data_IF_820347475594
#
_entry.id   IF_820347475594
#
_cell.length_a   1.000
_cell.length_b   1.000
_cell.length_c   1.000
_cell.angle_alpha   90.00
_cell.angle_beta   90.00
_cell.angle_gamma   90.00
#
_symmetry.space_group_name_H-M   'P 1'
#
loop_
_entity.id
_entity.type
_entity.pdbx_description
1 polymer ?
#
# COMPACT_ATOMS: atom_id res chain seq x y z
N UNK A 1 26.02 16.53 -34.01
CA UNK A 1 24.68 16.73 -33.56
C UNK A 1 24.99 16.79 -31.98
N UNK A 2 25.56 17.73 -31.44
CA UNK A 2 25.98 18.04 -30.13
C UNK A 2 24.21 18.17 -29.20
N UNK A 3 24.04 17.39 -28.49
CA UNK A 3 23.03 17.55 -27.76
C UNK A 3 23.26 18.97 -26.65
N UNK A 4 22.64 19.91 -26.95
CA UNK A 4 22.39 21.28 -25.84
C UNK A 4 22.31 20.30 -24.54
N UNK A 5 22.97 20.95 -23.17
CA UNK A 5 22.90 21.11 -21.83
C UNK A 5 21.92 21.19 -20.92
N UNK A 6 20.91 21.94 -21.81
CA UNK A 6 19.50 22.86 -21.29
C UNK A 6 18.30 21.64 -21.26
N UNK A 7 18.36 20.51 -22.31
CA UNK A 7 17.20 19.28 -22.47
C UNK A 7 17.36 18.19 -21.71
N UNK A 8 18.47 18.61 -20.44
CA UNK A 8 18.06 17.90 -19.11
C UNK A 8 17.35 18.35 -18.18
N UNK A 9 16.61 19.30 -18.37
CA UNK A 9 16.29 20.18 -16.89
C UNK A 9 14.91 20.17 -16.45
N UNK A 10 14.05 19.35 -17.64
CA UNK A 10 12.80 18.87 -17.55
C UNK A 10 11.88 17.90 -18.10
N UNK A 11 12.72 16.58 -16.98
CA UNK A 11 12.49 15.40 -17.12
C UNK A 11 10.67 15.59 -16.72
N UNK A 12 9.76 15.22 -17.14
CA UNK A 12 8.62 15.31 -16.69
C UNK A 12 8.61 13.95 -15.25
N UNK A 13 8.48 14.30 -13.91
CA UNK A 13 8.33 13.40 -13.28
C UNK A 13 8.01 11.97 -13.49
N UNK A 14 8.50 10.77 -13.39
CA UNK A 14 7.70 9.85 -13.92
C UNK A 14 6.27 9.22 -13.70
N UNK A 15 5.49 9.39 -14.57
CA UNK A 15 4.00 8.87 -13.94
C UNK A 15 4.16 8.07 -13.07
N UNK A 16 4.39 6.98 -12.81
CA UNK A 16 4.48 5.66 -11.59
C UNK A 16 4.48 6.52 -10.51
N UNK A 17 5.39 7.68 -10.24
CA UNK A 17 5.66 7.99 -9.05
C UNK A 17 4.39 8.78 -8.72
N UNK A 18 4.15 9.73 -9.28
CA UNK A 18 2.99 10.48 -9.47
C UNK A 18 1.61 9.72 -8.89
N UNK A 19 1.84 8.51 -9.71
CA UNK A 19 0.54 7.38 -9.15
C UNK A 19 0.47 7.29 -7.85
N UNK A 20 1.88 6.62 -7.72
CA UNK A 20 1.89 5.67 -6.47
C UNK A 20 1.33 6.43 -5.47
N UNK A 21 1.93 8.12 -5.29
CA UNK A 21 1.45 8.82 -4.27
C UNK A 21 0.28 9.07 -3.97
N UNK A 22 -0.43 9.68 -5.43
CA UNK A 22 -2.14 9.33 -5.54
C UNK A 22 -2.77 8.09 -5.09
N UNK A 23 -2.33 7.11 -5.20
CA UNK A 23 -3.01 5.48 -4.88
C UNK A 23 -3.13 5.18 -3.16
N UNK A 24 -1.48 6.14 -3.07
CA UNK A 24 -1.49 5.72 -1.14
C UNK A 24 -2.32 6.88 -0.28
N UNK A 25 -2.70 8.33 -0.69
CA UNK A 25 -3.65 9.08 -0.36
C UNK A 25 -4.85 8.14 -0.84
N UNK A 26 -5.08 7.58 -1.83
CA UNK A 26 -6.57 6.78 -2.10
C UNK A 26 -6.44 5.31 -1.05
N UNK A 27 -5.58 4.70 -0.82
CA UNK A 27 -5.35 3.85 0.26
C UNK A 27 -5.75 4.77 1.41
N UNK A 28 -5.44 5.23 1.83
CA UNK A 28 -5.60 6.24 3.44
C UNK A 28 -6.69 6.59 3.70
N UNK A 29 -7.40 7.64 2.64
CA UNK A 29 -9.31 7.78 2.55
C UNK A 29 -9.72 6.75 3.09
N UNK A 30 -9.49 5.42 1.80
CA UNK A 30 -10.36 4.14 2.01
C UNK A 30 -10.20 3.68 3.40
N UNK A 31 -9.25 3.17 4.29
CA UNK A 31 -8.86 3.13 5.38
C UNK A 31 -9.87 3.81 6.47
N UNK A 32 -9.75 5.32 6.63
CA UNK A 32 -10.85 5.88 7.29
C UNK A 32 -12.38 5.69 7.02
N UNK A 33 -12.98 5.95 5.24
CA UNK A 33 -13.71 5.11 5.31
C UNK A 33 -14.35 4.12 6.13
N UNK A 34 -13.29 2.87 5.79
CA UNK A 34 -13.97 1.79 6.33
C UNK A 34 -14.18 1.56 7.45
N UNK A 35 -13.22 2.30 8.38
CA UNK A 35 -13.26 2.47 9.78
C UNK A 35 -14.74 3.23 10.66
N UNK A 36 -14.89 4.65 9.41
CA UNK A 36 -16.22 4.90 9.91
C UNK A 36 -17.60 3.98 9.31
N UNK A 37 -17.57 2.94 8.48
CA UNK A 37 -18.49 2.67 7.77
C UNK A 37 -18.49 1.29 9.22
N UNK A 38 -17.44 0.82 9.56
CA UNK A 38 -17.10 -0.05 10.55
C UNK A 38 -17.28 -0.38 11.58
N UNK A 39 -17.34 1.07 12.29
CA UNK A 39 -17.44 1.84 13.37
C UNK A 39 -19.19 1.88 13.48
N UNK A 40 -19.92 2.43 12.79
CA UNK A 40 -21.11 2.24 12.32
C UNK A 40 -21.72 1.36 12.65
N UNK A 41 -21.74 0.22 11.68
CA UNK A 41 -21.92 -0.56 11.54
C UNK A 41 -22.08 -1.80 12.61
N UNK A 42 -20.70 -1.81 13.19
CA UNK A 42 -20.29 -2.70 14.49
C UNK A 42 -21.07 -2.11 15.70
N UNK A 43 -21.83 -0.83 15.80
CA UNK A 43 -21.43 0.07 17.04
C UNK A 43 -20.42 0.39 18.03
N UNK A 44 -19.22 0.01 17.15
CA UNK A 44 -18.27 -0.56 17.81
C UNK A 44 -16.88 0.73 17.84
N UNK A 45 -16.25 1.56 19.05
CA UNK A 45 -15.53 2.59 19.01
C UNK A 45 -14.15 1.93 18.53
N UNK A 46 -13.59 2.34 17.55
CA UNK A 46 -12.05 2.16 17.05
C UNK A 46 -11.20 1.92 17.82
N UNK A 47 -11.63 3.03 18.95
CA UNK A 47 -11.01 2.79 20.37
C UNK A 47 -11.66 2.39 21.33
N UNK A 48 -11.72 1.07 21.38
CA UNK A 48 -12.59 0.44 22.34
C UNK A 48 -12.63 0.55 24.43
N UNK A 49 -11.19 0.84 24.07
CA UNK A 49 -10.93 1.07 25.24
C UNK A 49 -10.58 2.26 25.75
N UNK A 50 -11.27 3.40 27.34
CA UNK A 50 -10.68 4.40 27.36
C UNK A 50 -9.07 5.07 27.89
N UNK A 51 -8.46 3.42 28.52
CA UNK A 51 -6.57 3.58 29.17
C UNK A 51 -5.92 3.70 27.96
N UNK A 52 -6.51 3.17 26.18
CA UNK A 52 -5.87 2.92 24.85
C UNK A 52 -5.59 4.67 24.54
N UNK A 53 -4.20 5.04 24.84
CA UNK A 53 -3.80 6.43 24.14
C UNK A 53 -4.13 7.05 23.05
N UNK A 54 -5.11 8.34 22.71
CA UNK A 54 -5.70 8.48 21.79
C UNK A 54 -4.92 8.51 20.47
N UNK A 55 -3.52 8.11 20.63
CA UNK A 55 -2.72 8.40 19.14
C UNK A 55 -2.08 6.73 18.90
N UNK A 56 -2.66 5.39 19.30
CA UNK A 56 -2.45 4.59 18.83
C UNK A 56 -3.30 3.85 17.49
N UNK A 57 -4.62 4.05 17.72
CA UNK A 57 -5.23 3.53 16.25
C UNK A 57 -4.54 4.96 15.33
N UNK A 58 -3.94 6.31 14.95
CA UNK A 58 -3.72 6.89 13.94
C UNK A 58 -2.43 6.81 14.07
N UNK A 59 -1.41 6.23 15.19
CA UNK A 59 -0.22 5.66 14.31
C UNK A 59 -0.06 4.41 13.70
N UNK A 60 -0.54 3.42 14.39
CA UNK A 60 -1.11 2.35 13.75
C UNK A 60 -1.52 2.29 12.19
N UNK A 61 -2.37 3.23 11.93
CA UNK A 61 -3.06 3.75 10.32
C UNK A 61 -1.94 4.38 9.96
N UNK A 62 -1.15 5.17 10.05
CA UNK A 62 0.26 6.10 9.80
C UNK A 62 1.28 4.46 9.10
N UNK A 63 1.34 4.00 9.89
CA UNK A 63 2.46 2.84 10.03
C UNK A 63 2.29 1.87 8.20
N UNK A 64 0.51 1.31 8.29
CA UNK A 64 0.15 0.81 7.32
C UNK A 64 -0.08 1.76 6.07
N UNK A 65 -0.42 2.64 5.98
CA UNK A 65 -0.11 3.67 5.27
C UNK A 65 1.57 3.38 4.49
N UNK A 66 2.53 3.45 5.22
CA UNK A 66 3.57 3.70 5.12
C UNK A 66 4.16 2.54 4.41
N UNK A 67 3.80 1.76 4.88
CA UNK A 67 3.94 0.15 4.14
C UNK A 67 3.86 0.20 2.59
N UNK A 68 2.25 0.76 2.29
CA UNK A 68 1.74 0.55 1.39
C UNK A 68 2.30 1.64 0.51
N UNK A 69 2.84 2.43 1.11
CA UNK A 69 3.54 3.80 0.17
C UNK A 69 5.11 3.07 -0.24
N UNK A 70 5.75 2.48 0.54
CA UNK A 70 7.43 2.00 0.15
C UNK A 70 7.22 1.03 -0.80
N UNK A 71 5.87 0.30 -0.77
CA UNK A 71 5.61 -0.88 -1.44
C UNK A 71 5.34 -0.48 -3.13
N UNK A 72 4.49 0.95 -2.91
CA UNK A 72 3.95 1.27 -4.59
C UNK A 72 5.35 1.81 -5.22
N UNK A 73 5.72 2.49 -4.28
CA UNK A 73 7.31 3.00 -4.55
C UNK A 73 8.61 1.94 -5.33
N UNK A 74 8.36 1.06 -4.76
CA UNK A 74 9.19 0.01 -5.25
C UNK A 74 8.53 -0.80 -6.76
N UNK A 75 7.36 -1.02 -6.91
CA UNK A 75 6.53 -1.12 -7.57
C UNK A 75 6.85 -0.42 -8.95
N UNK A 76 6.92 0.79 -8.86
CA UNK A 76 6.92 2.16 -9.54
C UNK A 76 8.36 1.67 -10.16
N UNK A 77 9.45 1.81 -8.82
CA UNK A 77 10.84 1.51 -9.46
C UNK A 77 11.37 0.59 -10.76
N UNK A 78 10.45 -0.37 -10.03
CA UNK A 78 10.78 -1.81 -11.22
C UNK A 78 9.89 -1.77 -12.54
N UNK A 79 8.57 -1.05 -12.90
CA UNK A 79 8.53 -0.94 -13.53
C UNK A 79 8.95 0.09 -14.36
N UNK A 80 9.92 1.31 -14.17
CA UNK A 80 10.87 1.95 -14.96
C UNK A 80 11.37 1.00 -15.12
N UNK A 81 12.61 0.16 -14.50
CA UNK A 81 13.79 -0.53 -15.23
C UNK A 81 12.82 -1.82 -15.77
N UNK A 82 12.20 -2.28 -15.84
CA UNK A 82 11.85 -3.32 -16.77
C UNK A 82 11.05 -2.54 -18.36
N UNK A 83 10.78 -1.20 -18.08
CA UNK A 83 10.13 -0.29 -19.21
C UNK A 83 11.61 0.13 -20.26
N UNK A 84 12.75 0.33 -19.05
CA UNK A 84 14.22 1.07 -19.91
C UNK A 84 14.80 -1.07 -20.69
N UNK A 85 14.51 -1.73 -20.03
CA UNK A 85 15.21 -3.14 -20.74
C UNK A 85 14.55 -3.31 -21.67
N UNK A 86 12.87 -3.68 -21.75
CA UNK A 86 12.65 -3.78 -23.36
C UNK A 86 12.59 -2.59 -24.11
N UNK A 87 13.04 -0.98 -23.62
CA UNK A 87 13.46 -0.88 -24.95
C UNK A 87 14.88 -0.94 -25.35
N UNK A 88 15.55 -1.21 -24.58
CA UNK A 88 16.85 -1.88 -24.85
C UNK A 88 17.19 -3.14 -25.89
N UNK A 89 15.97 -3.92 -25.62
CA UNK A 89 15.82 -5.32 -25.87
C UNK A 89 15.17 -5.64 -27.02
N UNK A 90 13.97 -4.52 -27.58
CA UNK A 90 13.06 -4.62 -28.50
C UNK A 90 12.26 -5.76 -28.44
N UNK A 91 12.07 -6.31 -27.22
CA UNK A 91 11.36 -7.18 -26.71
C UNK A 91 9.65 -7.01 -26.36
N UNK A 92 8.75 -7.17 -27.50
CA UNK A 92 6.80 -7.06 -26.77
C UNK A 92 7.01 -6.88 -25.20
N UNK A 93 6.44 -5.69 -24.74
CA UNK A 93 6.55 -5.72 -23.23
C UNK A 93 5.37 -6.93 -22.32
N UNK A 94 5.74 -7.29 -21.67
CA UNK A 94 4.92 -8.31 -20.86
C UNK A 94 5.09 -7.68 -19.73
N UNK A 95 3.47 -6.77 -19.71
CA UNK A 95 3.82 -6.62 -18.06
C UNK A 95 3.07 -7.37 -17.72
N UNK A 96 3.34 -8.16 -16.53
CA UNK A 96 2.63 -9.13 -15.65
C UNK A 96 2.39 -8.75 -14.46
N UNK A 97 0.82 -8.89 -14.19
CA UNK A 97 0.21 -8.37 -12.91
C UNK A 97 0.97 -9.08 -11.76
N UNK A 98 1.52 -8.68 -10.50
CA UNK A 98 2.11 -9.50 -10.08
C UNK A 98 1.45 -9.54 -8.72
N UNK A 99 0.50 -10.62 -8.75
CA UNK A 99 -0.66 -10.97 -7.56
C UNK A 99 -0.05 -11.11 -6.93
N UNK A 100 1.32 -12.14 -6.65
CA UNK A 100 2.41 -12.39 -4.81
C UNK A 100 2.41 -11.25 -4.35
N UNK A 101 2.53 -9.96 -5.08
CA UNK A 101 3.05 -8.64 -4.86
C UNK A 101 2.22 -8.04 -3.89
N UNK A 102 0.91 -7.88 -4.52
CA UNK A 102 -0.15 -7.19 -4.32
C UNK A 102 -0.61 -8.18 -3.02
N UNK A 103 -0.65 -9.34 -3.03
CA UNK A 103 -1.14 -10.38 -1.39
C UNK A 103 0.00 -9.76 -0.36
N UNK A 104 1.73 -10.31 -0.56
CA UNK A 104 2.59 -9.60 0.57
C UNK A 104 2.42 -8.12 0.51
N UNK A 105 2.25 -7.40 -0.11
CA UNK A 105 1.84 -6.14 0.45
C UNK A 105 0.70 -5.68 1.40
N UNK A 106 -0.65 -6.71 1.06
CA UNK A 106 -1.93 -6.50 1.75
C UNK A 106 -1.29 -6.98 3.61
N UNK A 107 -0.88 -8.21 3.08
CA UNK A 107 0.35 -8.96 4.70
C UNK A 107 1.20 -8.02 5.26
N UNK A 108 2.13 -7.82 4.41
CA UNK A 108 3.13 -6.44 5.34
C UNK A 108 2.40 -5.31 5.94
N UNK A 109 1.60 -4.89 5.38
CA UNK A 109 0.38 -3.69 5.92
C UNK A 109 -0.42 -3.69 6.91
N UNK A 110 -1.00 -5.30 6.98
CA UNK A 110 -1.64 -5.51 8.30
C UNK A 110 -0.97 -5.84 9.20
N UNK A 111 0.34 -6.46 9.48
CA UNK A 111 1.08 -6.64 10.04
C UNK A 111 1.85 -5.80 10.93
N UNK A 112 2.37 -4.32 9.72
CA UNK A 112 2.63 -3.56 10.27
C UNK A 112 1.87 -2.50 11.35
N UNK A 113 0.24 -2.55 11.15
CA UNK A 113 -0.92 -2.04 11.79
C UNK A 113 -0.67 -3.03 13.17
N UNK A 114 -0.66 -4.15 12.96
CA UNK A 114 -1.13 -4.86 14.01
C UNK A 114 0.44 -4.47 15.23
N UNK A 115 1.38 -4.56 14.78
CA UNK A 115 3.00 -4.40 15.34
C UNK A 115 3.05 -2.86 15.84
N UNK A 116 2.79 -2.18 15.13
CA UNK A 116 2.88 -0.66 15.73
C UNK A 116 1.80 -0.25 16.40
N UNK A 117 0.60 -0.74 16.52
CA UNK A 117 -0.33 -1.19 17.48
C UNK A 117 -0.28 -1.56 18.96
N UNK A 118 0.54 -3.01 18.28
CA UNK A 118 0.06 -3.64 20.20
C UNK A 118 1.79 -3.06 20.68
N UNK A 119 2.87 -2.49 20.06
CA UNK A 119 3.93 -2.08 21.02
C UNK A 119 3.31 -0.75 21.47
N UNK A 120 2.93 0.42 20.81
CA UNK A 120 2.07 1.18 21.54
C UNK A 120 1.18 0.87 22.64
N UNK A 121 0.74 0.03 22.28
CA UNK A 121 -0.56 -0.07 23.60
C UNK A 121 0.24 -0.63 24.62
N UNK A 122 1.18 -1.50 24.76
CA UNK A 122 2.36 -2.04 25.64
C UNK A 122 2.94 -1.26 26.16
N UNK A 123 3.24 0.38 25.33
CA UNK A 123 3.91 1.20 26.16
C UNK A 123 3.41 2.35 27.29
N UNK A 124 1.93 2.12 26.40
CA UNK A 124 0.72 3.39 27.23
C UNK A 124 0.13 2.43 28.60
N UNK A 125 0.36 1.12 28.29
CA UNK A 125 -0.61 0.63 29.25
C UNK A 125 1.14 0.01 30.83
N UNK A 126 2.21 0.47 30.19
CA UNK A 126 3.36 -0.10 31.28
C UNK A 126 3.07 -2.08 31.50
N UNK A 127 2.25 -2.52 30.58
CA UNK A 127 2.04 -4.14 30.45
C UNK A 127 2.49 -4.79 29.32
N UNK A 128 3.56 -5.74 29.11
CA UNK A 128 3.68 -6.13 28.11
C UNK A 128 2.94 -6.95 27.27
N UNK A 129 1.61 -7.62 28.46
CA UNK A 129 0.91 -8.88 28.50
C UNK A 129 0.06 -7.86 28.08
N UNK A 130 -0.48 -7.10 28.30
CA UNK A 130 -1.58 -6.05 27.47
C UNK A 130 -1.38 -5.61 26.22
N UNK A 131 -0.21 -5.78 25.38
CA UNK A 131 0.42 -5.57 24.18
C UNK A 131 -0.51 -6.97 23.70
N UNK A 132 0.20 -7.69 23.91
CA UNK A 132 -0.33 -9.32 23.24
C UNK A 132 -1.68 -9.58 23.29
N UNK A 133 -2.41 -9.14 24.35
CA UNK A 133 -3.99 -9.16 24.00
C UNK A 133 -4.54 -7.94 23.37
N UNK A 134 -3.84 -7.28 22.83
CA UNK A 134 -4.22 -6.05 21.65
C UNK A 134 -3.98 -6.92 20.01
N UNK A 135 -2.84 -7.23 20.33
CA UNK A 135 -2.28 -7.63 18.65
C UNK A 135 -3.16 -9.24 18.76
N UNK A 136 -3.46 -10.30 20.20
CA UNK A 136 -4.83 -11.21 19.24
C UNK A 136 -5.91 -10.78 19.10
N UNK A 137 -6.47 -9.60 19.43
CA UNK A 137 -7.82 -8.91 19.25
C UNK A 137 -7.83 -8.12 17.98
N UNK A 138 -6.66 -7.71 17.46
CA UNK A 138 -6.19 -6.65 15.93
C UNK A 138 -6.15 -7.74 15.06
N UNK A 139 -5.82 -9.14 15.46
CA UNK A 139 -5.27 -10.07 14.01
C UNK A 139 -6.99 -10.26 13.61
N UNK A 140 -7.96 -10.93 14.29
CA UNK A 140 -9.23 -11.00 14.34
C UNK A 140 -10.13 -10.19 13.68
N UNK A 141 -10.26 -8.64 14.55
CA UNK A 141 -10.81 -7.23 13.95
C UNK A 141 -11.33 -7.29 13.08
N UNK A 142 -12.45 -6.42 12.91
CA UNK A 142 -12.60 -6.45 11.31
C UNK A 142 -11.88 -5.00 10.45
N UNK A 143 -11.60 -4.22 11.52
CA UNK A 143 -10.56 -3.13 11.09
C UNK A 143 -9.06 -3.93 10.59
N UNK A 144 -8.75 -4.55 11.08
CA UNK A 144 -7.41 -4.73 11.05
C UNK A 144 -7.36 -6.20 9.36
N UNK A 145 -8.20 -6.55 9.08
CA UNK A 145 -8.89 -7.64 8.13
C UNK A 145 -8.85 -6.15 6.97
N UNK A 146 -9.43 -5.52 7.61
CA UNK A 146 -9.92 -4.24 6.48
C UNK A 146 -8.86 -3.67 5.69
N UNK A 147 -7.80 -2.81 6.88
CA UNK A 147 -6.35 -2.24 6.24
C UNK A 147 -5.41 -3.37 5.11
N UNK A 148 -5.52 -4.74 5.44
CA UNK A 148 -5.07 -5.69 4.63
C UNK A 148 -5.77 -5.88 3.35
N UNK A 149 -6.78 -5.94 3.46
CA UNK A 149 -7.52 -6.28 1.90
C UNK A 149 -7.70 -5.02 1.13
N UNK A 150 -7.90 -3.84 1.75
CA UNK A 150 -7.59 -2.51 1.07
C UNK A 150 -6.30 -2.30 0.42
N UNK A 151 -5.49 -2.57 0.99
CA UNK A 151 -4.00 -2.59 0.58
C UNK A 151 -3.58 -3.52 -0.59
N UNK A 152 -4.23 -4.39 -1.17
CA UNK A 152 -4.44 -5.13 -1.71
C UNK A 152 -4.89 -5.04 -3.02
N UNK A 153 -6.26 -4.49 -2.63
CA UNK A 153 -7.33 -3.96 -3.84
C UNK A 153 -6.46 -2.67 -4.23
N UNK A 154 -5.76 -1.83 -3.73
CA UNK A 154 -5.27 -0.81 -3.70
C UNK A 154 -4.13 -0.60 -5.05
N UNK A 155 -3.05 -2.15 -4.66
CA UNK A 155 -1.95 -2.04 -4.78
C UNK A 155 -2.36 -3.01 -6.28
N UNK A 156 -3.08 -3.56 -6.67
CA UNK A 156 -3.78 -3.99 -7.93
C UNK A 156 -4.08 -2.73 -8.51
N UNK A 157 -5.36 -1.97 -8.48
CA UNK A 157 -5.86 -0.68 -8.57
C UNK A 157 -4.24 -0.24 -9.74
N UNK A 158 -3.41 0.20 -8.59
CA UNK A 158 -2.39 0.82 -9.03
C UNK A 158 -1.56 -0.17 -10.38
N UNK A 159 -1.22 -1.46 -9.59
CA UNK A 159 -0.41 -1.89 -11.03
C UNK A 159 -1.13 -1.99 -12.47
N UNK A 160 -2.60 -1.98 -12.50
CA UNK A 160 -3.29 -2.24 -13.61
C UNK A 160 -3.77 -1.33 -14.37
N UNK A 161 -3.49 0.16 -13.70
CA UNK A 161 -3.80 1.20 -14.24
C UNK A 161 -2.10 1.79 -14.86
N UNK A 162 -1.07 1.20 -14.23
CA UNK A 162 -0.06 1.71 -14.61
C UNK A 162 0.46 0.70 -16.02
N UNK A 163 -0.29 -0.23 -15.64
CA UNK A 163 -0.07 -1.14 -17.16
C UNK A 163 -0.73 -0.46 -18.35
N UNK A 164 -2.35 -0.25 -18.12
CA UNK A 164 -3.06 0.45 -18.99
C UNK A 164 -2.48 1.99 -19.91
N UNK A 165 -1.53 2.77 -18.98
CA UNK A 165 -1.35 4.05 -19.11
C UNK A 165 0.24 4.16 -19.59
N UNK A 166 0.45 3.10 -19.98
CA UNK A 166 2.16 3.04 -21.38
C UNK A 166 2.13 3.99 -22.62
N UNK A 167 3.21 4.25 -23.24
CA UNK A 167 3.06 4.96 -24.44
C UNK A 167 2.67 3.83 -25.53
N UNK A 168 2.76 2.37 -25.30
CA UNK A 168 1.93 1.27 -25.65
C UNK A 168 1.63 0.50 -24.78
N UNK A 169 -0.02 0.98 -24.73
CA UNK A 169 -0.81 -0.05 -24.26
C UNK A 169 -0.57 -1.60 -24.10
N UNK A 170 0.67 -2.07 -23.15
CA UNK A 170 0.65 -3.47 -23.31
C UNK A 170 -0.44 -5.01 -22.35
N UNK A 171 -0.84 -5.28 -23.81
CA UNK A 171 -2.19 -6.59 -22.76
C UNK A 171 -1.53 -7.07 -21.43
N UNK A 172 -2.33 -6.64 -20.88
CA UNK A 172 -1.95 -7.12 -19.30
C UNK A 172 -2.10 -8.63 -19.34
N UNK A 173 -1.04 -9.42 -19.08
CA UNK A 173 -0.71 -10.85 -19.12
C UNK A 173 -1.56 -11.30 -17.86
N UNK A 174 -2.52 -11.95 -17.50
CA UNK A 174 -2.85 -12.99 -16.41
C UNK A 174 -1.79 -13.98 -16.20
N UNK A 175 -1.53 -14.46 -14.80
CA UNK A 175 -0.73 -15.66 -14.40
C UNK A 175 -0.86 -16.85 -15.32
N UNK A 176 -2.24 -17.29 -15.72
CA UNK A 176 -2.78 -18.41 -16.58
C UNK A 176 -2.82 -18.08 -18.31
N UNK A 177 -2.33 -16.84 -18.47
CA UNK A 177 -1.69 -16.82 -20.05
C UNK A 177 -0.98 -17.17 -20.09
N UNK A 178 -0.64 -18.39 -20.95
CA UNK A 178 0.58 -18.83 -21.56
C UNK A 178 0.83 -18.13 -23.06
#
# INVERSE_FOLDING_TARGET
>A
MSVSPEESENRPTPYSYVLSVFATFTYFALVVCAFGFISLLTDTEVVARPDAGPLVGPAAAAAAVAVVLFALLGAARQYEAAVRRSAEASLGDPVRVPLGRAISTGIFAWAAYVFVGSILYAAAADELFAGMLFAADAILRLYGVAVGVLAVVVYLAFALILAAGGSHPARPLWPWEK
#
